data_IF_751857598065
#
_entry.id   IF_751857598065
#
_cell.length_a   1.000
_cell.length_b   1.000
_cell.length_c   1.000
_cell.angle_alpha   90.00
_cell.angle_beta   90.00
_cell.angle_gamma   90.00
#
_symmetry.space_group_name_H-M   'P 1'
#
loop_
_entity.id
_entity.type
_entity.pdbx_description
1 polymer ?
#
# COMPACT_ATOMS: atom_id res chain seq x y z
N UNK A 1 17.14 49.95 -22.14
CA UNK A 1 18.67 49.53 -21.95
C UNK A 1 18.88 48.87 -21.38
N UNK A 2 19.22 47.57 -21.36
CA UNK A 2 20.74 47.05 -21.73
C UNK A 2 20.47 45.79 -22.36
N UNK A 3 21.11 45.38 -23.66
CA UNK A 3 21.53 44.24 -24.11
C UNK A 3 22.59 43.00 -24.08
N UNK A 4 21.68 42.13 -24.46
CA UNK A 4 22.12 40.60 -24.54
C UNK A 4 23.95 40.24 -23.83
N UNK A 5 24.05 38.88 -23.74
CA UNK A 5 24.59 38.09 -24.12
C UNK A 5 24.23 36.67 -24.29
N UNK A 6 24.32 36.49 -25.67
CA UNK A 6 24.03 34.49 -26.27
C UNK A 6 25.22 33.90 -25.89
N UNK A 7 25.38 32.85 -25.30
CA UNK A 7 26.42 31.75 -25.43
C UNK A 7 26.04 30.40 -25.98
N UNK A 8 25.83 30.38 -26.98
CA UNK A 8 25.21 29.06 -27.82
C UNK A 8 27.08 27.77 -27.33
N UNK A 9 26.68 26.73 -26.48
CA UNK A 9 27.51 25.98 -26.93
C UNK A 9 26.43 24.40 -26.12
N UNK A 10 26.90 23.30 -26.57
CA UNK A 10 25.94 22.31 -27.13
C UNK A 10 25.12 21.46 -26.31
N UNK A 11 24.40 20.02 -26.91
CA UNK A 11 23.69 19.33 -26.26
C UNK A 11 22.08 19.69 -25.70
N UNK A 12 21.24 19.44 -26.25
CA UNK A 12 20.22 19.21 -26.18
C UNK A 12 19.89 18.85 -24.72
N UNK A 13 19.24 19.41 -23.66
CA UNK A 13 18.38 18.94 -22.36
C UNK A 13 17.25 18.08 -23.33
N UNK A 14 17.82 16.81 -23.23
CA UNK A 14 16.42 16.18 -22.67
C UNK A 14 15.40 16.59 -22.28
N UNK A 15 14.63 17.27 -22.44
CA UNK A 15 13.15 17.39 -21.99
C UNK A 15 12.54 16.19 -21.47
N UNK A 16 12.20 15.92 -20.04
CA UNK A 16 11.43 15.38 -19.62
C UNK A 16 10.28 15.88 -19.49
N UNK A 17 9.46 15.31 -20.11
CA UNK A 17 8.44 15.56 -20.34
C UNK A 17 8.03 14.67 -18.62
N UNK A 18 6.79 15.69 -18.23
CA UNK A 18 6.76 15.42 -16.79
C UNK A 18 5.30 14.53 -17.23
N UNK A 19 5.63 13.37 -16.54
CA UNK A 19 4.38 12.48 -16.89
C UNK A 19 2.73 13.04 -16.73
N UNK A 20 2.22 13.07 -18.25
CA UNK A 20 0.63 13.66 -18.56
C UNK A 20 0.13 13.25 -17.57
N UNK A 21 0.22 13.04 -16.05
CA UNK A 21 -1.80 12.63 -15.37
C UNK A 21 -1.49 13.36 -14.37
N UNK A 22 -2.02 14.89 -14.65
CA UNK A 22 -2.51 15.33 -13.65
C UNK A 22 -3.00 14.70 -12.48
N UNK A 23 -1.90 14.55 -11.33
CA UNK A 23 -2.82 14.15 -10.05
C UNK A 23 -4.53 15.22 -9.85
N UNK A 24 -5.54 14.39 -9.86
CA UNK A 24 -6.14 15.40 -9.37
C UNK A 24 -5.85 16.64 -8.17
N UNK A 25 -6.72 17.65 -8.55
CA UNK A 25 -5.85 18.54 -8.05
C UNK A 25 -6.11 18.79 -6.51
N UNK A 26 -6.21 18.44 -5.76
CA UNK A 26 -6.50 17.78 -4.27
C UNK A 26 -6.84 17.06 -3.40
N UNK A 27 -5.85 15.80 -3.41
CA UNK A 27 -5.14 15.47 -2.51
C UNK A 27 -4.34 16.00 -1.67
N UNK A 28 -4.24 15.43 -0.19
CA UNK A 28 -3.23 16.00 0.76
C UNK A 28 -1.88 14.54 0.85
N UNK A 29 -0.83 14.73 0.16
CA UNK A 29 0.63 13.90 0.53
C UNK A 29 1.25 14.89 1.16
N UNK A 30 1.75 13.54 2.34
CA UNK A 30 2.94 13.75 2.94
C UNK A 30 3.63 12.96 3.34
N UNK A 31 5.03 13.09 3.22
CA UNK A 31 6.26 12.13 3.03
C UNK A 31 6.35 12.48 4.91
N UNK A 32 5.99 11.22 5.24
CA UNK A 32 6.26 10.93 6.79
C UNK A 32 7.59 10.28 7.70
N UNK A 33 8.64 9.61 6.73
CA UNK A 33 9.60 9.03 6.72
C UNK A 33 10.21 8.32 5.56
N UNK A 34 11.35 8.31 6.07
CA UNK A 34 12.16 7.71 4.91
C UNK A 34 11.47 7.10 3.67
N UNK A 35 10.52 5.78 4.39
CA UNK A 35 9.82 4.97 3.31
C UNK A 35 8.08 5.15 3.39
N UNK A 36 7.54 6.16 4.00
CA UNK A 36 6.51 6.09 4.69
C UNK A 36 5.42 7.85 4.01
N UNK A 37 4.81 7.12 3.57
CA UNK A 37 3.88 8.52 2.85
C UNK A 37 2.47 8.34 3.23
N UNK A 38 2.23 9.76 3.57
CA UNK A 38 0.33 9.71 3.67
C UNK A 38 -0.33 10.57 2.74
N UNK A 39 -1.31 9.60 2.28
CA UNK A 39 -2.01 10.54 1.32
C UNK A 39 -3.38 10.32 1.67
N UNK A 40 -3.92 11.22 1.57
CA UNK A 40 -5.54 11.71 2.59
C UNK A 40 -5.49 11.23 3.63
N UNK A 41 -4.84 11.39 4.42
CA UNK A 41 -4.40 10.93 5.96
C UNK A 41 -4.33 9.34 6.08
N UNK A 42 -3.85 8.47 4.62
CA UNK A 42 -3.65 6.70 4.51
C UNK A 42 -2.23 6.72 4.22
N UNK A 43 -2.04 6.09 5.78
CA UNK A 43 -0.48 5.57 5.28
C UNK A 43 0.05 4.50 4.58
N UNK A 44 1.15 4.53 3.43
CA UNK A 44 1.73 3.89 2.59
C UNK A 44 3.02 3.50 3.23
N UNK A 45 3.48 2.15 3.06
CA UNK A 45 5.12 1.90 3.62
C UNK A 45 5.22 1.41 1.74
N UNK A 46 6.28 2.11 1.40
CA UNK A 46 6.65 3.06 -0.14
C UNK A 46 7.99 1.57 -0.31
N UNK A 47 8.48 0.71 1.06
CA UNK A 47 9.25 0.18 1.05
C UNK A 47 9.13 -1.26 -0.36
N UNK A 48 8.39 -1.79 -0.36
CA UNK A 48 7.42 -2.62 -1.52
C UNK A 48 8.04 -1.51 -2.75
N UNK A 49 7.65 -0.62 -3.22
CA UNK A 49 7.56 0.60 -4.20
C UNK A 49 8.96 0.74 -4.43
N UNK A 50 9.76 0.89 -3.41
CA UNK A 50 11.23 1.20 -3.74
C UNK A 50 11.86 -0.75 -3.87
N UNK A 51 11.71 -1.36 -3.08
CA UNK A 51 12.13 -2.94 -4.12
C UNK A 51 12.08 -3.08 -5.22
N UNK A 52 10.75 -2.76 -5.98
CA UNK A 52 10.14 -2.57 -7.30
C UNK A 52 11.48 -1.79 -7.83
N UNK A 53 11.11 -0.97 -7.74
CA UNK A 53 12.47 0.10 -8.86
C UNK A 53 13.74 -0.49 -8.77
N UNK A 54 14.21 -0.82 -7.71
CA UNK A 54 15.40 -1.52 -7.21
C UNK A 54 15.87 -2.53 -8.45
N UNK A 55 14.87 -2.97 -8.64
CA UNK A 55 15.03 -4.72 -9.41
C UNK A 55 15.08 -4.10 -10.75
N UNK A 56 14.13 -3.10 -10.88
CA UNK A 56 14.27 -2.71 -12.40
C UNK A 56 14.72 -1.36 -12.46
N UNK A 57 15.28 -0.55 -12.43
CA UNK A 57 15.52 0.90 -12.73
C UNK A 57 15.19 1.08 -13.71
N UNK A 58 15.41 0.68 -15.05
CA UNK A 58 15.08 1.45 -16.00
C UNK A 58 13.28 1.96 -16.69
N UNK A 59 12.77 0.82 -16.10
CA UNK A 59 11.24 0.75 -15.96
C UNK A 59 11.00 1.90 -14.64
N UNK A 60 11.60 2.20 -13.88
CA UNK A 60 11.45 3.04 -12.94
C UNK A 60 9.75 3.74 -12.70
N UNK A 61 9.98 4.58 -13.81
CA UNK A 61 8.87 5.40 -13.78
C UNK A 61 7.79 4.60 -14.43
N UNK A 62 7.53 4.01 -14.82
CA UNK A 62 6.30 3.09 -15.44
C UNK A 62 5.93 2.22 -13.99
N UNK A 63 7.05 2.04 -13.14
CA UNK A 63 6.26 1.01 -11.95
C UNK A 63 5.57 1.81 -10.86
N UNK A 64 6.07 3.12 -10.98
CA UNK A 64 5.81 4.45 -9.75
C UNK A 64 4.29 4.70 -10.28
N UNK A 65 4.31 4.57 -11.51
CA UNK A 65 2.94 5.52 -11.94
C UNK A 65 1.74 4.23 -11.59
N UNK A 66 2.16 2.74 -12.66
CA UNK A 66 1.48 1.83 -11.82
C UNK A 66 0.94 1.79 -10.78
N UNK A 67 1.95 1.54 -9.85
CA UNK A 67 1.68 1.63 -7.99
C UNK A 67 0.89 3.05 -7.80
N UNK A 68 0.60 3.97 -8.22
CA UNK A 68 -0.20 5.37 -8.15
C UNK A 68 -1.12 5.00 -8.78
N UNK A 69 -1.49 4.55 -9.63
CA UNK A 69 -3.06 4.19 -10.56
C UNK A 69 -3.33 2.94 -10.14
N UNK A 70 -3.05 2.25 -8.99
CA UNK A 70 -3.66 0.81 -8.40
C UNK A 70 -3.93 1.36 -7.18
N UNK A 71 -2.91 2.32 -7.00
CA UNK A 71 -3.51 2.77 -5.22
C UNK A 71 -4.93 3.62 -5.49
N UNK A 72 -4.97 4.63 -6.60
CA UNK A 72 -6.66 4.93 -6.78
C UNK A 72 -7.54 4.13 -7.19
N UNK A 73 -7.07 3.35 -7.67
CA UNK A 73 -7.93 1.61 -7.92
C UNK A 73 -8.58 1.18 -6.94
N UNK A 74 -7.30 1.01 -6.05
CA UNK A 74 -6.98 0.05 -4.91
C UNK A 74 -8.19 1.05 -3.50
N UNK A 75 -8.15 2.18 -3.86
CA UNK A 75 -9.27 3.34 -2.96
C UNK A 75 -10.52 2.83 -3.27
N UNK A 76 -10.75 3.37 -4.65
CA UNK A 76 -12.49 2.47 -4.80
C UNK A 76 -12.71 0.88 -4.90
N UNK A 77 -11.23 -0.06 -4.35
CA UNK A 77 -12.23 -0.74 -4.67
C UNK A 77 -11.98 -1.34 -3.00
N UNK A 78 -10.86 -0.52 -2.05
CA UNK A 78 -11.33 -0.30 -0.76
C UNK A 78 -12.58 -0.09 0.09
N UNK A 79 -13.24 0.74 -1.13
CA UNK A 79 -13.97 1.40 -0.60
C UNK A 79 -15.42 0.91 -1.18
N UNK A 80 -15.49 0.05 -1.99
CA UNK A 80 -16.07 -1.15 -2.71
C UNK A 80 -16.16 -1.98 -1.23
N UNK A 81 -17.09 -2.63 -0.69
CA UNK A 81 -17.17 -3.93 0.38
C UNK A 81 -17.22 -4.55 -0.15
N UNK A 82 -16.02 -5.16 0.10
CA UNK A 82 -15.79 -6.65 -1.48
C UNK A 82 -16.56 -7.57 -0.15
N UNK A 83 -17.67 -8.41 -1.09
CA UNK A 83 -18.40 -9.44 -0.12
C UNK A 83 -17.20 -10.69 0.68
N UNK A 84 -17.57 -11.00 1.65
CA UNK A 84 -17.03 -11.79 2.59
C UNK A 84 -16.56 -13.11 1.92
N UNK A 85 -17.02 -13.80 1.54
CA UNK A 85 -16.57 -14.83 0.74
C UNK A 85 -16.08 -14.37 -0.74
N UNK A 86 -15.32 -13.67 -0.87
CA UNK A 86 -14.49 -12.83 -1.82
C UNK A 86 -13.34 -12.83 -0.77
N UNK A 87 -13.50 -11.82 -0.08
CA UNK A 87 -12.60 -11.71 1.11
C UNK A 87 -11.60 -12.63 1.53
N UNK A 88 -11.91 -14.19 2.26
CA UNK A 88 -12.10 -15.02 3.12
C UNK A 88 -10.69 -15.44 2.47
N UNK A 89 -10.51 -15.96 1.06
CA UNK A 89 -9.22 -16.71 0.25
C UNK A 89 -8.11 -15.83 0.48
N UNK A 90 -8.25 -14.52 0.72
CA UNK A 90 -7.21 -13.37 0.81
C UNK A 90 -6.50 -12.84 1.96
N UNK A 91 -7.78 -13.36 2.75
CA UNK A 91 -7.55 -12.69 4.27
C UNK A 91 -6.21 -13.34 5.16
N UNK A 92 -5.19 -12.24 5.52
CA UNK A 92 -3.52 -12.53 5.85
C UNK A 92 -3.52 -11.93 7.38
N UNK A 93 -2.85 -12.48 8.10
CA UNK A 93 -2.21 -12.05 9.23
C UNK A 93 -1.00 -11.18 9.06
N UNK A 94 -0.58 -9.79 9.87
CA UNK A 94 0.64 -8.76 9.04
C UNK A 94 0.92 -8.72 10.87
N UNK A 95 2.21 -9.16 10.99
CA UNK A 95 2.42 -8.70 12.66
C UNK A 95 3.16 -7.45 12.27
N UNK A 96 3.12 -6.12 13.00
CA UNK A 96 3.57 -4.77 13.13
C UNK A 96 3.77 -4.33 14.21
N UNK A 97 5.00 -3.20 14.92
CA UNK A 97 4.88 -2.77 15.80
C UNK A 97 3.75 -1.69 16.19
N UNK A 98 3.51 -1.75 17.59
CA UNK A 98 2.72 -1.18 17.88
C UNK A 98 2.49 0.71 17.82
N UNK A 99 4.18 0.97 17.27
CA UNK A 99 3.99 2.15 16.81
C UNK A 99 3.29 2.19 15.62
N UNK A 100 2.79 1.22 14.50
CA UNK A 100 2.41 1.60 13.33
C UNK A 100 0.60 2.60 14.21
N UNK A 101 0.36 2.19 14.87
CA UNK A 101 -0.98 3.22 15.50
C UNK A 101 -0.61 4.52 15.87
N UNK A 102 0.62 5.15 15.70
CA UNK A 102 1.28 6.44 15.34
C UNK A 102 0.52 7.37 13.95
N UNK A 103 -0.05 6.63 13.01
CA UNK A 103 0.19 6.62 11.33
C UNK A 103 -1.40 5.84 11.73
N UNK A 104 -1.81 4.65 11.98
CA UNK A 104 -3.01 4.08 11.52
C UNK A 104 -4.05 4.09 13.04
N UNK A 105 -5.60 4.40 13.36
CA UNK A 105 -6.29 4.56 14.25
C UNK A 105 -6.89 3.03 14.46
N UNK A 106 -6.35 2.93 16.05
CA UNK A 106 -6.48 1.13 16.20
C UNK A 106 -8.13 0.99 16.17
N UNK A 107 -8.92 2.34 16.56
CA UNK A 107 -9.76 1.59 16.65
C UNK A 107 -10.76 1.17 15.37
N UNK A 108 -10.44 1.86 14.49
CA UNK A 108 -10.86 1.70 12.96
C UNK A 108 -10.80 0.53 12.40
N UNK A 109 -9.67 -0.80 13.02
CA UNK A 109 -9.53 -1.78 12.34
C UNK A 109 -8.93 -3.07 13.22
N UNK A 110 -9.19 -3.83 12.39
CA UNK A 110 -9.34 -5.02 13.22
C UNK A 110 -7.79 -5.47 13.74
N UNK A 111 -7.61 -5.75 14.86
CA UNK A 111 -6.07 -6.20 15.09
C UNK A 111 -6.34 -6.88 16.26
N UNK A 112 -5.02 -7.60 16.80
CA UNK A 112 -5.21 -8.10 18.30
C UNK A 112 -3.87 -7.87 18.80
N UNK A 113 -3.23 -7.55 19.88
CA UNK A 113 -2.06 -7.68 20.72
C UNK A 113 -1.08 -8.72 20.78
N UNK A 114 0.10 -8.74 20.74
CA UNK A 114 0.83 -9.94 20.52
C UNK A 114 2.05 -9.28 20.95
N UNK A 115 3.14 -10.86 20.93
CA UNK A 115 4.41 -10.70 22.09
C UNK A 115 5.09 -9.23 21.63
N UNK A 116 6.19 -8.94 22.26
CA UNK A 116 7.41 -7.86 22.17
C UNK A 116 6.56 -6.94 21.52
N UNK A 117 6.07 -5.75 21.82
CA UNK A 117 5.28 -4.82 21.60
C UNK A 117 4.63 -4.67 19.87
N UNK A 118 4.36 -5.41 19.38
CA UNK A 118 3.67 -5.97 18.38
C UNK A 118 2.19 -6.27 18.40
N UNK A 119 1.64 -5.90 17.32
CA UNK A 119 0.42 -6.21 17.15
C UNK A 119 0.17 -6.99 15.61
N UNK A 120 -1.05 -7.96 15.96
CA UNK A 120 -1.63 -8.91 14.97
C UNK A 120 -2.31 -7.83 13.82
N UNK A 121 -2.17 -7.22 12.66
CA UNK A 121 -3.42 -6.75 11.87
C UNK A 121 -3.77 -7.71 10.89
N UNK A 122 -4.93 -7.60 10.36
CA UNK A 122 -5.54 -8.75 9.33
C UNK A 122 -5.24 -7.50 8.38
N UNK A 123 -5.33 -7.89 6.79
CA UNK A 123 -5.39 -7.71 5.93
C UNK A 123 -5.91 -8.69 5.14
N UNK A 124 -6.60 -7.69 3.19
CA UNK A 124 -6.75 -8.54 2.45
C UNK A 124 -5.60 -8.25 1.60
N UNK A 125 -5.33 -9.85 1.01
CA UNK A 125 -3.82 -9.31 -0.10
C UNK A 125 -4.38 -9.27 -1.15
N UNK A 126 -4.05 -8.42 -1.85
CA UNK A 126 -4.87 -7.63 -3.44
C UNK A 126 -3.31 -8.10 -4.30
N UNK A 127 -3.52 -8.16 -5.50
CA UNK A 127 -2.79 -8.29 -6.75
C UNK A 127 -1.21 -7.59 -6.13
N UNK A 128 -1.58 -6.59 -5.68
CA UNK A 128 -0.72 -4.87 -5.80
C UNK A 128 -0.48 -4.25 -4.54
N UNK A 129 -1.83 -4.59 -3.74
CA UNK A 129 -2.10 -3.34 -2.72
C UNK A 129 -2.11 -4.68 -1.63
N UNK A 130 -1.83 -4.43 0.19
CA UNK A 130 -2.56 -4.56 1.34
C UNK A 130 -3.19 -4.10 1.38
N UNK A 131 -4.54 -4.27 1.94
CA UNK A 131 -5.63 -3.35 2.75
C UNK A 131 -5.91 -4.09 4.02
N UNK A 132 -5.75 -3.22 4.86
CA UNK A 132 -6.60 -3.51 6.30
C UNK A 132 -7.68 -3.79 6.59
N UNK A 133 -8.18 -4.57 7.21
CA UNK A 133 -9.73 -4.59 7.50
C UNK A 133 -10.10 -4.15 8.38
N UNK A 134 -11.07 -3.31 8.46
CA UNK A 134 -11.41 -2.29 9.24
C UNK A 134 -12.52 -2.95 9.96
N UNK A 135 -12.88 -2.29 11.55
CA UNK A 135 -14.11 -2.91 11.82
C UNK A 135 -15.16 -2.79 11.43
N UNK A 136 -15.57 -2.02 10.91
CA UNK A 136 -16.76 -1.47 10.19
C UNK A 136 -16.93 -3.00 8.99
N UNK A 137 -16.11 -3.13 8.06
CA UNK A 137 -16.33 -4.17 7.32
C UNK A 137 -16.25 -5.49 7.86
N UNK A 138 -15.66 -5.92 8.86
CA UNK A 138 -15.99 -6.73 10.07
C UNK A 138 -16.91 -7.26 10.54
N UNK A 139 -17.89 -5.98 10.69
CA UNK A 139 -19.52 -5.78 11.56
C UNK A 139 -20.36 -6.51 10.03
N UNK A 140 -19.92 -5.73 9.24
CA UNK A 140 -20.80 -5.75 7.75
C UNK A 140 -20.93 -7.49 7.17
N UNK A 141 -19.68 -8.19 7.60
CA UNK A 141 -19.56 -9.24 7.26
C UNK A 141 -20.06 -9.99 8.43
N UNK A 142 -20.64 -9.73 9.47
CA UNK A 142 -21.29 -10.47 10.35
C UNK A 142 -20.06 -11.39 11.12
N UNK A 143 -19.09 -11.05 10.88
CA UNK A 143 -17.88 -11.46 11.64
C UNK A 143 -17.08 -11.32 12.72
N UNK A 144 -16.93 -11.92 13.87
CA UNK A 144 -16.00 -11.15 14.53
C UNK A 144 -14.37 -11.84 14.44
N UNK A 145 -13.57 -11.27 15.23
CA UNK A 145 -12.06 -10.92 15.40
C UNK A 145 -11.44 -12.34 15.59
N UNK A 146 -12.11 -12.90 15.87
CA UNK A 146 -11.73 -14.51 16.53
C UNK A 146 -12.00 -15.63 15.09
N UNK A 147 -12.52 -15.19 14.22
CA UNK A 147 -13.25 -15.81 12.79
C UNK A 147 -12.36 -15.03 12.09
N UNK A 148 -11.74 -14.00 11.45
CA UNK A 148 -10.96 -13.48 11.21
C UNK A 148 -9.29 -13.78 11.40
N UNK A 149 -8.99 -13.99 12.53
CA UNK A 149 -7.75 -14.69 12.99
C UNK A 149 -7.60 -16.15 12.46
N UNK A 150 -9.10 -17.08 12.96
CA UNK A 150 -8.56 -18.38 12.69
C UNK A 150 -8.80 -18.26 10.44
N UNK A 151 -9.18 -17.24 9.94
CA UNK A 151 -9.34 -17.48 8.37
C UNK A 151 -7.76 -17.13 8.53
N UNK A 152 -7.03 -16.11 8.76
CA UNK A 152 -5.81 -15.31 8.47
C UNK A 152 -4.42 -16.90 8.65
N UNK A 153 -4.75 -17.40 9.98
CA UNK A 153 -3.93 -18.72 10.24
C UNK A 153 -3.95 -19.60 9.24
N UNK A 154 -4.91 -20.01 8.78
CA UNK A 154 -5.43 -20.98 8.03
C UNK A 154 -4.81 -20.64 6.71
N UNK A 155 -5.20 -19.16 5.82
CA UNK A 155 -4.48 -19.06 4.58
C UNK A 155 -3.07 -19.39 4.95
N UNK A 156 -2.60 -18.30 6.18
CA UNK A 156 -1.30 -18.08 6.07
C UNK A 156 -0.79 -19.50 5.77
N UNK A 157 -0.91 -21.00 6.50
CA UNK A 157 -0.31 -21.85 6.92
C UNK A 157 -0.46 -22.73 5.35
N UNK A 158 -1.82 -22.79 5.10
CA UNK A 158 -1.81 -23.30 3.21
C UNK A 158 -1.24 -22.67 2.23
N UNK A 159 -0.64 -21.46 2.30
CA UNK A 159 0.39 -20.83 1.50
C UNK A 159 1.58 -21.10 1.99
N UNK A 160 2.03 -20.97 3.39
CA UNK A 160 3.32 -21.83 3.28
C UNK A 160 3.66 -23.11 2.35
N UNK A 161 2.57 -23.78 2.26
CA UNK A 161 2.28 -25.47 2.10
C UNK A 161 2.83 -25.13 0.59
N UNK A 162 1.86 -24.59 -0.38
CA UNK A 162 2.50 -24.00 -1.67
C UNK A 162 4.16 -23.67 -1.68
N UNK A 163 4.25 -22.75 -0.87
CA UNK A 163 6.18 -22.48 -1.34
C UNK A 163 6.53 -23.41 -1.21
N UNK A 164 6.88 -24.20 -0.29
CA UNK A 164 7.50 -25.69 0.09
C UNK A 164 7.88 -26.60 -1.04
N UNK A 165 7.23 -26.50 -1.79
CA UNK A 165 6.50 -27.47 -2.97
C UNK A 165 6.70 -26.37 -4.25
N UNK A 166 7.39 -25.16 -4.36
CA UNK A 166 8.11 -24.83 -5.59
C UNK A 166 9.61 -24.19 -4.83
N UNK A 167 10.25 -24.88 -4.30
CA UNK A 167 11.89 -24.41 -3.86
C UNK A 167 12.58 -26.41 -3.99
#
# INVERSE_FOLDING_TARGET
>A
MTAWVSLKTGSRPRTLHPPRHRLSPSRHVELVGIFEMLIDGRHLALENLYRMVLNDPDRGVEIVEQFLDHLMEGEEAANVLLPFDLAKPRIMPRIQPESIFQHLDAQLVVHQPFVNETVVLYVIDMPHLTVSITVEQMLKWGADVEEIDSLARRNLAAYSEELKLRI
#
